data_IF_207517369316
#
_entry.id   IF_207517369316
#
_cell.length_a   1.000
_cell.length_b   1.000
_cell.length_c   1.000
_cell.angle_alpha   90.00
_cell.angle_beta   90.00
_cell.angle_gamma   90.00
#
_symmetry.space_group_name_H-M   'P 1'
#
loop_
_entity.id
_entity.type
_entity.pdbx_description
1 polymer ?
#
# COMPACT_ATOMS: atom_id res chain seq x y z
N UNK A 1 -16.57 8.01 1.57
CA UNK A 1 -15.08 8.87 1.38
C UNK A 1 -14.81 8.40 0.11
N UNK A 2 -14.62 8.93 -1.04
CA UNK A 2 -14.05 8.84 -2.25
C UNK A 2 -12.44 9.61 -1.83
N UNK A 3 -11.78 7.97 -2.12
CA UNK A 3 -9.77 8.25 -1.72
C UNK A 3 -9.69 9.70 -3.03
N UNK A 4 -9.37 10.68 -2.39
CA UNK A 4 -9.13 11.90 -2.81
C UNK A 4 -8.10 11.78 -4.74
N UNK A 5 -8.40 11.60 -5.88
CA UNK A 5 -7.90 10.59 -7.04
C UNK A 5 -6.71 10.99 -7.44
N UNK A 6 -6.15 11.81 -6.24
CA UNK A 6 -4.49 12.06 -7.22
C UNK A 6 -3.19 11.24 -6.11
N UNK A 7 -3.48 10.51 -5.32
CA UNK A 7 -2.60 9.55 -4.69
C UNK A 7 -3.49 8.09 -4.86
N UNK A 8 -2.40 7.29 -5.38
CA UNK A 8 -2.87 6.07 -5.80
C UNK A 8 -2.16 5.16 -4.02
N UNK A 9 -1.18 5.74 -3.84
CA UNK A 9 -0.57 4.90 -3.01
C UNK A 9 -0.04 5.72 -1.62
N UNK A 10 0.07 5.94 -0.35
CA UNK A 10 0.19 6.88 0.50
C UNK A 10 1.97 6.04 0.93
N UNK A 11 3.01 6.66 1.65
CA UNK A 11 3.86 6.33 1.80
C UNK A 11 3.66 4.93 2.75
N UNK A 12 4.49 4.48 2.99
CA UNK A 12 4.94 3.44 4.05
C UNK A 12 5.57 3.97 5.04
N UNK A 13 4.89 3.47 6.35
CA UNK A 13 5.31 3.77 7.60
C UNK A 13 6.70 3.58 8.15
N UNK A 14 7.39 4.01 8.98
CA UNK A 14 9.15 3.52 8.98
C UNK A 14 9.04 2.22 9.41
N UNK A 15 8.31 1.36 9.69
CA UNK A 15 8.10 0.58 10.53
C UNK A 15 8.70 -0.93 9.74
N UNK A 16 8.48 -0.83 8.24
CA UNK A 16 8.34 -2.02 7.20
C UNK A 16 9.94 -1.50 7.00
N UNK A 17 10.50 -0.55 7.41
CA UNK A 17 12.02 -0.45 7.01
C UNK A 17 12.78 -1.26 8.47
N UNK A 18 12.48 -1.08 9.23
CA UNK A 18 12.64 -1.43 10.96
C UNK A 18 12.93 -2.62 10.82
N UNK A 19 11.66 -3.83 10.10
CA UNK A 19 11.37 -4.64 10.16
C UNK A 19 12.29 -5.48 8.96
N UNK A 20 12.48 -4.99 7.83
CA UNK A 20 13.33 -5.87 6.77
C UNK A 20 14.93 -5.60 7.41
N UNK A 21 15.20 -4.22 7.80
CA UNK A 21 16.39 -4.07 8.20
C UNK A 21 16.96 -5.20 9.59
N UNK A 22 16.03 -5.51 10.44
CA UNK A 22 16.11 -6.58 11.22
C UNK A 22 16.13 -8.02 10.95
N UNK A 23 15.31 -8.05 9.75
CA UNK A 23 15.19 -9.86 8.62
C UNK A 23 15.57 -9.56 7.54
N UNK A 24 16.47 -9.09 6.94
CA UNK A 24 16.51 -9.26 5.64
C UNK A 24 16.46 -10.29 4.85
N UNK A 25 16.39 -10.97 5.32
CA UNK A 25 16.10 -12.58 4.58
C UNK A 25 14.46 -12.98 4.89
N UNK A 26 13.62 -12.03 5.48
CA UNK A 26 12.03 -12.36 4.87
C UNK A 26 11.71 -12.22 4.02
N UNK A 27 11.00 -13.04 2.55
CA UNK A 27 10.64 -12.63 1.91
C UNK A 27 9.08 -11.96 2.01
N UNK A 28 9.26 -10.72 0.94
CA UNK A 28 8.24 -9.80 0.67
C UNK A 28 7.36 -9.90 -0.41
N UNK A 29 5.89 -9.82 0.09
CA UNK A 29 5.21 -10.13 -1.03
C UNK A 29 3.65 -8.90 -0.79
N UNK A 30 4.20 -8.41 -2.23
CA UNK A 30 3.55 -7.20 -2.39
C UNK A 30 1.86 -7.58 -3.44
N UNK A 31 1.19 -7.04 -3.03
CA UNK A 31 0.06 -6.87 -3.49
C UNK A 31 -0.66 -5.73 -4.08
N UNK A 32 -1.26 -5.56 -4.26
CA UNK A 32 -2.62 -4.65 -5.16
C UNK A 32 -4.31 -5.35 -5.12
N UNK A 33 -5.02 -4.68 -4.45
CA UNK A 33 -5.91 -4.74 -4.27
C UNK A 33 -6.94 -3.43 -4.98
N UNK A 34 -7.59 -3.69 -5.82
CA UNK A 34 -8.58 -3.17 -6.55
C UNK A 34 -10.21 -2.79 -6.65
N UNK A 35 -11.01 -2.46 -6.47
CA UNK A 35 -12.53 -2.50 -6.25
C UNK A 35 -13.21 -2.49 -4.89
N UNK A 36 -14.08 -3.04 -4.72
CA UNK A 36 -15.06 -2.56 -3.24
C UNK A 36 -14.89 -3.29 -2.01
N UNK A 37 -13.02 -3.62 -1.54
CA UNK A 37 -12.86 -4.29 -0.56
C UNK A 37 -13.14 -4.06 0.89
N UNK A 38 -13.34 -2.14 0.95
CA UNK A 38 -13.46 -1.99 2.12
C UNK A 38 -14.57 -1.66 2.48
N UNK A 39 -15.74 -2.26 1.70
CA UNK A 39 -17.53 -2.91 1.69
C UNK A 39 -17.28 -3.94 2.77
N UNK A 40 -16.02 -4.87 2.41
CA UNK A 40 -16.87 -6.40 3.36
C UNK A 40 -15.02 -6.37 4.51
N UNK A 41 -14.58 -5.24 4.61
CA UNK A 41 -13.68 -5.38 6.30
C UNK A 41 -13.74 -4.08 6.57
N UNK A 42 -14.15 -2.98 6.43
CA UNK A 42 -14.59 -1.64 7.46
C UNK A 42 -15.45 -1.80 8.50
N UNK A 43 -15.32 -1.34 9.31
CA UNK A 43 -15.57 -1.22 10.71
C UNK A 43 -16.07 0.08 10.78
N UNK A 44 -16.16 0.85 10.15
CA UNK A 44 -16.34 2.46 10.41
C UNK A 44 -17.64 2.65 10.02
N UNK A 45 -17.86 3.15 11.08
CA UNK A 45 -19.79 3.28 11.21
C UNK A 45 -20.52 2.21 11.76
N UNK A 46 -19.48 0.96 12.16
CA UNK A 46 -20.32 -0.02 12.48
C UNK A 46 -19.65 -1.45 11.48
N UNK A 47 -20.71 -2.65 12.04
CA UNK A 47 -19.93 -3.50 11.51
C UNK A 47 -19.84 -3.51 9.89
N UNK A 48 -19.31 -4.73 8.91
CA UNK A 48 -19.20 -4.56 7.90
C UNK A 48 -19.98 -5.02 7.21
N UNK A 49 -20.54 -4.61 6.27
CA UNK A 49 -21.98 -4.49 5.35
C UNK A 49 -22.62 -4.23 5.72
N UNK A 50 -23.36 -3.67 7.24
CA UNK A 50 -24.24 -3.09 7.74
C UNK A 50 -24.65 -1.52 7.49
N UNK A 51 -23.55 -0.59 7.75
CA UNK A 51 -23.92 0.95 7.08
C UNK A 51 -23.73 1.07 6.00
N UNK A 52 -23.07 0.46 5.26
CA UNK A 52 -23.08 0.44 3.44
C UNK A 52 -23.41 -0.52 3.15
N UNK A 53 -24.36 -0.51 1.78
CA UNK A 53 -24.69 -1.35 0.62
C UNK A 53 -23.39 -2.05 0.13
N UNK A 54 -23.63 -3.18 0.12
CA UNK A 54 -22.33 -4.00 -0.34
C UNK A 54 -22.38 -3.80 -2.64
N UNK A 55 -21.96 -3.21 -2.33
CA UNK A 55 -21.79 -2.69 -4.63
C UNK A 55 -21.44 -4.46 -4.49
N UNK A 56 -22.40 -5.14 -5.37
CA UNK A 56 -21.94 -6.38 -5.83
C UNK A 56 -21.58 -6.03 -7.63
N UNK A 57 -21.74 -4.89 -7.94
CA UNK A 57 -21.27 -4.96 -9.25
C UNK A 57 -19.91 -4.41 -9.68
N UNK A 58 -19.45 -4.48 -8.69
CA UNK A 58 -18.00 -3.97 -8.69
C UNK A 58 -16.71 -4.96 -7.82
N UNK A 59 -16.38 -6.16 -9.22
CA UNK A 59 -15.64 -6.84 -8.98
C UNK A 59 -14.50 -6.73 -7.94
N UNK A 60 -13.73 -7.32 -6.89
CA UNK A 60 -12.78 -7.31 -6.15
C UNK A 60 -11.89 -7.93 -7.08
N UNK A 61 -10.24 -7.21 -7.54
CA UNK A 61 -9.33 -7.87 -8.40
C UNK A 61 -7.98 -7.81 -7.50
N UNK A 62 -7.62 -8.87 -7.07
CA UNK A 62 -6.29 -8.77 -6.50
C UNK A 62 -4.98 -9.18 -7.27
N UNK A 63 -3.72 -8.29 -7.45
CA UNK A 63 -2.65 -8.28 -8.09
C UNK A 63 -1.69 -9.15 -6.85
N UNK A 64 -0.85 -10.42 -7.24
CA UNK A 64 0.05 -10.13 -6.01
C UNK A 64 1.18 -10.41 -6.29
N UNK A 65 2.12 -10.60 -6.21
CA UNK A 65 3.52 -10.42 -7.20
C UNK A 65 4.28 -11.95 -6.23
N UNK A 66 5.00 -12.98 -6.91
CA UNK A 66 5.62 -13.53 -6.42
C UNK A 66 6.70 -13.24 -5.01
N UNK A 67 7.28 -13.53 -4.22
CA UNK A 67 7.75 -13.61 -3.08
C UNK A 67 9.27 -12.97 -3.09
N UNK A 68 10.33 -12.08 -3.14
CA UNK A 68 10.99 -10.88 -2.86
C UNK A 68 11.49 -11.34 -1.57
N UNK A 69 13.08 -11.21 -2.13
CA UNK A 69 13.88 -11.26 -1.14
C UNK A 69 14.75 -9.39 -1.60
N UNK A 70 14.24 -8.65 -0.35
CA UNK A 70 14.78 -6.96 -0.67
C UNK A 70 16.27 -7.18 -0.72
N UNK A 71 16.62 -6.65 -2.31
CA UNK A 71 18.46 -6.29 -1.82
C UNK A 71 19.62 -5.01 -0.89
N UNK A 72 20.19 -5.96 -0.56
CA UNK A 72 21.05 -5.16 1.10
C UNK A 72 20.94 -3.90 0.48
N UNK A 73 21.61 -3.68 -0.99
CA UNK A 73 21.77 -2.23 -0.77
C UNK A 73 20.09 -1.06 -1.04
N UNK A 74 18.82 -1.97 -1.21
CA UNK A 74 17.71 -0.70 -0.80
C UNK A 74 17.46 -1.04 0.70
N UNK A 75 18.02 -2.13 1.34
CA UNK A 75 17.87 -2.14 3.07
C UNK A 75 19.05 -0.47 3.78
N UNK A 76 19.98 -0.14 3.01
CA UNK A 76 20.98 0.61 3.58
C UNK A 76 20.33 1.75 4.11
N UNK A 77 18.95 2.36 3.21
CA UNK A 77 18.02 4.00 3.31
C UNK A 77 16.97 3.18 3.45
N UNK A 78 16.11 3.76 4.52
CA UNK A 78 15.15 3.74 4.63
C UNK A 78 13.93 3.79 3.77
N UNK A 79 14.48 5.52 3.58
CA UNK A 79 13.42 6.10 2.24
C UNK A 79 13.39 5.26 0.93
N UNK A 80 14.41 4.44 0.19
CA UNK A 80 14.71 3.66 -0.71
C UNK A 80 14.02 2.65 -0.32
N UNK A 81 14.65 2.18 0.71
CA UNK A 81 13.74 0.54 0.90
C UNK A 81 12.21 0.74 1.00
N UNK A 82 11.57 2.04 1.14
CA UNK A 82 10.56 2.14 1.23
C UNK A 82 9.16 2.75 -0.28
N UNK A 83 10.37 3.75 -1.15
CA UNK A 83 10.31 3.72 -2.51
C UNK A 83 10.05 2.27 -3.45
N UNK A 84 11.03 1.30 -2.94
CA UNK A 84 11.37 -0.09 -3.82
C UNK A 84 10.03 -0.93 -3.07
N UNK A 85 9.38 -0.66 -2.22
CA UNK A 85 8.27 -1.82 -2.00
C UNK A 85 7.21 -1.10 -2.41
N UNK A 86 7.09 0.50 -2.45
CA UNK A 86 5.72 1.06 -3.27
C UNK A 86 5.97 0.58 -4.49
N UNK A 87 7.59 0.71 -5.11
CA UNK A 87 7.23 0.49 -6.73
C UNK A 87 6.60 -1.24 -6.97
N UNK A 88 6.86 -2.10 -5.87
CA UNK A 88 6.56 -3.69 -5.84
C UNK A 88 5.08 -3.56 -6.02
N UNK A 89 4.47 -3.20 -5.11
CA UNK A 89 2.82 -2.79 -4.62
C UNK A 89 2.07 -1.92 -6.03
N UNK A 90 3.15 -0.84 -6.99
CA UNK A 90 2.52 -0.89 -8.47
C UNK A 90 2.68 -1.84 -9.39
N UNK A 91 3.68 -2.40 -8.84
CA UNK A 91 4.24 -3.21 -10.52
C UNK A 91 2.62 -4.88 -10.39
N UNK A 92 2.43 -4.96 -8.76
CA UNK A 92 1.43 -5.82 -8.45
C UNK A 92 -0.03 -5.84 -9.62
N UNK A 93 0.05 -3.88 -10.35
CA UNK A 93 -1.24 -4.18 -11.11
C UNK A 93 -1.52 -4.81 -12.22
N UNK A 94 0.14 -4.74 -12.92
CA UNK A 94 0.25 -5.83 -13.80
C UNK A 94 -0.51 -6.93 -13.62
N UNK A 95 -0.48 -7.95 -12.88
CA UNK A 95 -1.45 -8.93 -12.39
C UNK A 95 -2.84 -8.96 -12.94
N UNK A 96 -3.56 -7.52 -12.56
CA UNK A 96 -4.94 -7.39 -13.30
C UNK A 96 -5.45 -6.10 -13.83
N UNK A 97 -4.14 -6.17 -14.82
CA UNK A 97 -4.63 -5.38 -16.23
C UNK A 97 -4.62 -3.98 -16.16
N UNK A 98 -3.60 -3.62 -14.78
CA UNK A 98 -3.75 -1.87 -14.89
C UNK A 98 -2.57 -1.38 -14.88
N UNK A 99 -2.44 -0.24 -15.41
CA UNK A 99 -0.83 0.69 -15.23
C UNK A 99 -0.25 0.76 -14.16
N UNK A 100 1.29 0.89 -14.65
CA UNK A 100 1.96 0.85 -13.29
C UNK A 100 2.66 2.19 -13.40
N UNK A 101 2.33 3.22 -12.60
CA UNK A 101 2.72 4.31 -12.23
C UNK A 101 4.27 4.27 -11.72
N UNK A 102 5.19 5.26 -12.04
CA UNK A 102 6.08 4.93 -11.00
C UNK A 102 6.03 5.95 -9.86
N UNK A 103 6.61 5.78 -8.48
CA UNK A 103 6.76 6.49 -7.07
C UNK A 103 7.46 7.66 -7.31
N UNK A 104 6.89 8.54 -7.37
CA UNK A 104 7.76 10.04 -7.19
C UNK A 104 8.38 9.90 -6.28
N UNK A 105 9.97 10.83 -5.97
CA UNK A 105 10.34 11.02 -5.28
C UNK A 105 9.68 11.84 -4.02
N UNK A 106 9.93 11.11 -2.39
CA UNK A 106 9.34 11.99 -1.42
C UNK A 106 9.95 13.41 -1.17
N UNK A 107 9.16 14.62 -1.41
CA UNK A 107 9.70 15.38 -1.51
C UNK A 107 10.39 15.86 0.52
N UNK A 108 11.49 16.28 0.67
CA UNK A 108 12.05 15.95 2.30
C UNK A 108 10.91 16.65 3.40
N UNK A 109 9.53 16.60 3.04
CA UNK A 109 8.84 17.64 3.75
C UNK A 109 7.36 16.54 3.45
N UNK A 110 7.35 15.88 4.67
CA UNK A 110 5.86 14.92 5.05
C UNK A 110 5.65 14.64 6.82
N UNK A 111 6.80 15.69 7.55
CA UNK A 111 6.33 16.13 8.84
C UNK A 111 5.49 17.18 9.10
N UNK A 112 4.34 17.25 8.85
CA UNK A 112 3.77 17.91 9.58
C UNK A 112 2.07 17.46 9.44
N UNK A 113 2.15 17.03 11.20
CA UNK A 113 0.93 17.30 11.57
C UNK A 113 -0.37 16.01 11.51
N UNK A 114 0.14 15.12 12.64
CA UNK A 114 -1.42 14.25 13.24
C UNK A 114 -1.48 14.68 14.33
N UNK A 115 -1.81 15.69 14.68
CA UNK A 115 -2.35 16.49 15.63
C UNK A 115 -3.83 17.09 15.48
N UNK A 116 -4.79 16.42 15.37
CA UNK A 116 -5.80 17.25 15.49
C UNK A 116 -6.77 16.05 15.41
N UNK A 117 -7.00 15.38 16.60
CA UNK A 117 -8.42 15.18 17.53
C UNK A 117 -8.68 14.99 18.44
N UNK A 118 -8.61 15.06 20.07
CA UNK A 118 -9.59 15.22 21.05
C UNK A 118 -10.07 16.38 21.46
#
# INVERSE_FOLDING_TARGET
>A
MRRTEKLLLRRFGQGIYQILRDQPHVPVIACWIDGNWGSYTSFAGGPPTKNKKPDFWRKIRIGVSAPIAVPANVLEEGNRTRRYLMQACFEARKHIGLDVPEVEVFAERDEEGDDDKN
#
